data_IF_959634355064
#
_entry.id   IF_959634355064
#
_cell.length_a   1.000
_cell.length_b   1.000
_cell.length_c   1.000
_cell.angle_alpha   90.00
_cell.angle_beta   90.00
_cell.angle_gamma   90.00
#
_symmetry.space_group_name_H-M   'P 1'
#
loop_
_entity.id
_entity.type
_entity.pdbx_description
1 polymer ?
#
# COMPACT_ATOMS: atom_id res chain seq x y z
N UNK A 1 7.59 27.23 19.45
CA UNK A 1 8.08 27.55 18.03
C UNK A 1 9.95 28.16 18.54
N UNK A 2 10.70 27.08 18.87
CA UNK A 2 12.25 27.01 18.08
C UNK A 2 12.55 26.74 16.69
N UNK A 3 12.79 27.88 16.21
CA UNK A 3 13.31 27.69 14.54
C UNK A 3 14.78 27.83 15.09
N UNK A 4 15.45 26.16 15.20
CA UNK A 4 17.04 26.47 15.11
C UNK A 4 17.57 27.10 14.12
N UNK A 5 17.74 28.43 14.02
CA UNK A 5 18.73 28.94 12.93
C UNK A 5 20.15 28.82 13.54
N UNK A 6 20.51 27.79 12.77
CA UNK A 6 22.09 27.70 12.38
C UNK A 6 23.18 28.57 11.76
N UNK A 7 24.12 28.82 11.74
CA UNK A 7 25.39 29.85 11.36
C UNK A 7 25.15 28.96 9.98
N UNK A 8 25.29 29.32 9.10
CA UNK A 8 25.93 28.72 7.79
C UNK A 8 27.49 29.33 7.90
N UNK A 9 28.02 28.43 8.06
CA UNK A 9 29.76 28.21 7.80
C UNK A 9 30.72 26.79 8.25
N UNK A 10 30.07 25.46 7.58
CA UNK A 10 31.06 24.46 7.53
C UNK A 10 29.94 23.23 7.33
N UNK A 11 30.09 22.49 6.86
CA UNK A 11 29.39 21.00 6.40
C UNK A 11 29.46 20.21 7.41
N UNK A 12 28.19 20.45 7.86
CA UNK A 12 27.50 19.83 9.03
C UNK A 12 27.62 18.32 9.37
N UNK A 13 28.31 17.28 9.96
CA UNK A 13 28.92 15.75 9.62
C UNK A 13 27.89 14.85 10.84
N UNK A 14 27.46 13.93 9.80
CA UNK A 14 26.66 12.65 10.60
C UNK A 14 27.08 11.57 10.28
N UNK A 15 26.68 10.90 11.09
CA UNK A 15 26.55 9.35 11.44
C UNK A 15 25.96 8.74 10.08
N UNK A 16 24.64 9.32 9.62
CA UNK A 16 23.75 8.84 9.15
C UNK A 16 23.08 10.29 8.38
N UNK A 17 22.39 10.33 7.07
CA UNK A 17 21.91 11.37 6.44
C UNK A 17 20.69 10.75 5.71
N UNK A 18 19.48 10.79 5.82
CA UNK A 18 18.48 10.13 5.33
C UNK A 18 17.81 10.96 4.34
N UNK A 19 17.44 10.57 3.10
CA UNK A 19 16.99 11.89 1.95
C UNK A 19 15.54 11.10 1.89
N UNK A 20 14.24 12.09 2.72
CA UNK A 20 13.06 11.32 2.63
C UNK A 20 13.00 11.02 3.76
N UNK A 21 11.39 11.83 4.28
CA UNK A 21 10.49 11.35 5.72
C UNK A 21 9.87 10.52 5.85
N UNK A 22 9.63 9.71 4.43
CA UNK A 22 8.92 8.43 4.75
C UNK A 22 9.02 7.10 5.35
N UNK A 23 7.90 6.55 5.20
CA UNK A 23 8.26 5.20 6.57
C UNK A 23 9.73 4.25 6.54
N UNK A 24 10.44 4.17 5.23
CA UNK A 24 11.51 3.73 5.14
C UNK A 24 12.61 4.58 5.91
N UNK A 25 12.66 5.95 5.58
CA UNK A 25 13.34 7.39 6.12
C UNK A 25 13.28 7.23 7.41
N UNK A 26 12.52 7.07 7.97
CA UNK A 26 11.85 7.63 9.57
C UNK A 26 12.67 6.29 10.15
N UNK A 27 12.20 5.26 9.97
CA UNK A 27 12.68 4.02 10.50
C UNK A 27 14.37 4.32 10.44
N UNK A 28 14.46 3.93 9.35
CA UNK A 28 16.11 4.47 9.32
C UNK A 28 16.75 5.17 10.30
N UNK A 29 16.28 6.21 10.44
CA UNK A 29 16.86 7.39 11.05
C UNK A 29 16.43 7.49 12.68
N UNK A 30 15.55 6.84 13.08
CA UNK A 30 15.01 6.58 14.62
C UNK A 30 16.15 5.16 14.62
N UNK A 31 16.25 4.21 14.12
CA UNK A 31 17.38 2.93 14.31
C UNK A 31 18.60 2.94 14.73
N UNK A 32 19.00 4.29 14.17
CA UNK A 32 20.64 4.83 13.80
C UNK A 32 20.48 5.32 15.26
N UNK A 33 19.43 6.68 15.31
CA UNK A 33 19.47 7.17 16.52
C UNK A 33 19.43 6.69 17.87
N UNK A 34 18.48 5.64 18.01
CA UNK A 34 18.86 4.17 19.07
C UNK A 34 19.88 3.51 18.90
N UNK A 35 21.09 3.59 18.11
CA UNK A 35 22.27 3.04 17.92
C UNK A 35 23.33 4.13 18.67
N UNK A 36 22.77 5.30 18.89
CA UNK A 36 23.66 6.47 19.37
C UNK A 36 24.72 7.48 18.38
N UNK A 37 24.13 7.26 17.28
CA UNK A 37 24.66 7.72 15.85
C UNK A 37 23.81 9.32 16.23
N UNK A 38 24.65 10.40 14.88
CA UNK A 38 24.30 11.72 14.69
C UNK A 38 23.38 11.32 13.49
N UNK A 39 22.40 11.88 13.14
CA UNK A 39 21.36 11.49 12.19
C UNK A 39 20.56 12.93 11.65
N UNK A 40 20.46 13.15 10.56
CA UNK A 40 19.93 14.02 9.83
C UNK A 40 18.90 13.53 8.57
N UNK A 41 17.80 14.15 8.82
CA UNK A 41 16.09 13.54 7.66
C UNK A 41 16.40 14.93 6.97
N UNK A 42 16.61 14.89 5.72
CA UNK A 42 16.78 15.73 4.43
C UNK A 42 14.96 15.62 3.65
N UNK A 43 14.01 16.60 3.99
CA UNK A 43 12.85 16.25 3.63
C UNK A 43 12.79 17.49 2.97
N UNK A 44 11.52 17.38 1.68
CA UNK A 44 11.11 18.30 0.85
C UNK A 44 9.65 19.32 1.25
N UNK A 45 9.78 20.29 1.69
CA UNK A 45 8.79 21.14 2.32
C UNK A 45 7.80 20.40 3.41
N UNK A 46 6.51 20.36 2.89
CA UNK A 46 5.40 19.90 3.42
C UNK A 46 5.46 18.50 3.36
N UNK A 47 6.01 17.39 2.87
CA UNK A 47 6.09 16.15 2.60
C UNK A 47 6.32 14.91 3.79
N UNK A 48 6.44 16.02 4.76
CA UNK A 48 6.67 15.14 6.03
C UNK A 48 6.05 13.50 6.74
N UNK A 49 6.51 12.76 6.81
CA UNK A 49 6.03 11.78 6.53
C UNK A 49 5.93 10.59 5.49
N UNK A 50 6.12 11.48 4.12
CA UNK A 50 6.13 11.09 2.68
C UNK A 50 4.89 10.63 2.00
N UNK A 51 4.72 9.97 0.84
CA UNK A 51 3.36 9.65 0.30
C UNK A 51 2.34 8.73 1.39
N UNK A 52 2.97 7.69 2.04
CA UNK A 52 2.29 6.85 3.03
C UNK A 52 1.39 7.92 4.18
N UNK A 53 2.03 9.17 4.35
CA UNK A 53 1.21 10.40 5.17
C UNK A 53 0.23 11.72 3.90
N UNK A 54 1.02 11.70 3.39
CA UNK A 54 -0.13 13.19 3.01
C UNK A 54 -0.62 13.06 1.49
N UNK A 55 -0.53 11.67 0.94
CA UNK A 55 -1.03 11.35 -0.72
C UNK A 55 -1.39 10.05 -0.24
N UNK A 56 -0.94 9.05 0.43
CA UNK A 56 -1.15 7.50 0.19
C UNK A 56 -1.82 6.63 0.85
N UNK A 57 -1.19 6.11 1.50
CA UNK A 57 -1.80 5.13 2.48
C UNK A 57 -2.65 5.80 3.51
N UNK A 58 -2.19 6.35 4.42
CA UNK A 58 -2.95 7.37 5.21
C UNK A 58 -4.47 7.89 5.01
N UNK A 59 -4.01 8.53 4.00
CA UNK A 59 -5.26 9.42 3.55
C UNK A 59 -6.20 8.45 2.49
N UNK A 60 -5.79 7.85 1.47
CA UNK A 60 -7.33 6.91 1.12
C UNK A 60 -7.65 5.59 2.15
N UNK A 61 -6.99 5.31 3.33
CA UNK A 61 -7.71 4.44 4.10
C UNK A 61 -8.46 5.29 4.91
N UNK A 62 -8.33 6.48 4.89
CA UNK A 62 -9.19 7.65 6.10
C UNK A 62 -10.45 8.19 5.10
N UNK A 63 -10.20 8.00 4.05
CA UNK A 63 -11.44 8.14 2.77
C UNK A 63 -11.94 7.35 2.84
N UNK A 64 -11.60 6.02 2.65
CA UNK A 64 -12.25 4.59 2.77
C UNK A 64 -13.27 4.50 3.88
N UNK A 65 -12.98 4.96 5.59
CA UNK A 65 -13.55 4.93 6.11
C UNK A 65 -14.65 5.96 6.43
N UNK A 66 -14.61 7.21 5.98
CA UNK A 66 -15.03 7.91 5.45
C UNK A 66 -16.36 7.82 4.83
N UNK A 67 -15.82 6.85 3.36
CA UNK A 67 -17.30 6.28 2.67
C UNK A 67 -18.29 5.59 3.43
N UNK A 68 -17.62 4.63 4.28
CA UNK A 68 -18.05 3.22 4.77
C UNK A 68 -18.98 3.72 5.79
N UNK A 69 -18.34 5.09 6.41
CA UNK A 69 -19.81 5.40 7.62
C UNK A 69 -20.84 6.27 6.96
N UNK A 70 -20.55 7.05 5.86
CA UNK A 70 -21.49 8.12 5.16
C UNK A 70 -22.03 7.33 4.37
N UNK A 71 -22.04 6.51 4.25
CA UNK A 71 -22.71 5.91 2.84
C UNK A 71 -23.44 4.67 3.53
N UNK A 72 -23.22 4.08 5.06
CA UNK A 72 -23.54 3.42 6.12
C UNK A 72 -23.60 1.86 5.40
N UNK A 73 -22.86 1.45 4.07
CA UNK A 73 -22.78 0.90 2.85
C UNK A 73 -22.98 -0.90 4.08
N UNK A 74 -22.20 -0.84 4.91
CA UNK A 74 -22.16 -1.87 5.93
C UNK A 74 -22.84 -2.33 6.38
N UNK A 75 -24.26 -1.38 6.71
CA UNK A 75 -25.32 -2.04 7.47
C UNK A 75 -26.53 -2.18 6.51
N UNK A 76 -26.42 -1.99 5.12
CA UNK A 76 -27.43 -1.83 4.05
C UNK A 76 -28.06 -3.34 3.94
N UNK A 77 -27.00 -4.45 4.04
CA UNK A 77 -28.09 -5.73 4.05
C UNK A 77 -28.92 -5.75 5.24
N UNK A 78 -28.82 -5.54 6.63
CA UNK A 78 -29.48 -5.30 7.64
C UNK A 78 -30.55 -4.05 7.43
N UNK A 79 -30.91 -2.99 7.05
CA UNK A 79 -31.51 -1.86 7.58
C UNK A 79 -31.93 -1.66 5.91
N UNK A 80 -31.11 -2.28 4.57
CA UNK A 80 -32.15 -1.99 3.77
C UNK A 80 -31.22 -1.10 2.64
N UNK A 81 -31.19 -1.98 1.52
CA UNK A 81 -30.23 -0.94 0.05
C UNK A 81 -30.76 0.64 0.32
N UNK A 82 -31.15 1.16 1.07
CA UNK A 82 -31.76 2.99 1.11
C UNK A 82 -30.73 3.43 2.11
N UNK A 83 -30.36 2.67 3.16
CA UNK A 83 -29.96 2.77 4.47
C UNK A 83 -28.73 3.94 3.86
N UNK A 84 -28.48 5.01 4.66
CA UNK A 84 -27.38 5.65 4.51
C UNK A 84 -27.61 6.57 5.95
N UNK A 85 -26.17 7.29 5.73
CA UNK A 85 -26.40 8.52 7.38
C UNK A 85 -26.05 9.49 6.86
N UNK A 86 -26.00 9.93 5.61
CA UNK A 86 -25.77 11.17 5.16
C UNK A 86 -26.58 10.70 4.15
N UNK A 87 -27.44 11.81 3.48
CA UNK A 87 -28.48 11.63 2.44
C UNK A 87 -27.29 12.27 1.12
N UNK A 88 -26.46 13.40 1.41
CA UNK A 88 -25.81 13.87 0.18
C UNK A 88 -23.95 14.29 0.79
N UNK A 89 -23.79 13.52 0.53
CA UNK A 89 -22.15 13.36 0.36
C UNK A 89 -21.56 14.29 -0.36
N UNK A 90 -20.72 15.36 0.23
CA UNK A 90 -20.12 16.11 -0.26
C UNK A 90 -18.16 15.88 -0.19
N UNK A 91 -17.38 16.05 -0.96
CA UNK A 91 -16.03 15.98 -0.81
C UNK A 91 -15.53 16.82 0.51
N UNK A 92 -15.84 17.77 0.80
CA UNK A 92 -16.07 18.43 1.83
C UNK A 92 -16.10 16.77 3.64
N UNK A 93 -16.83 16.59 3.25
CA UNK A 93 -17.37 16.00 4.40
C UNK A 93 -16.27 14.76 4.43
N UNK A 94 -15.67 14.08 3.11
CA UNK A 94 -14.68 12.85 3.00
C UNK A 94 -13.26 13.53 3.97
N UNK A 95 -13.20 14.73 2.94
CA UNK A 95 -11.81 15.15 2.93
C UNK A 95 -11.51 16.17 4.25
N UNK A 96 -12.63 16.07 5.24
CA UNK A 96 -11.90 16.83 6.47
C UNK A 96 -11.79 15.64 7.62
N UNK A 97 -12.46 14.70 7.22
CA UNK A 97 -11.75 13.26 8.16
C UNK A 97 -9.96 13.18 7.90
N UNK A 98 -10.08 13.05 6.64
CA UNK A 98 -8.48 12.66 5.50
C UNK A 98 -7.72 14.13 6.24
N UNK A 99 -7.81 15.17 6.55
CA UNK A 99 -7.02 16.17 6.48
C UNK A 99 -6.74 16.28 8.21
N UNK A 100 -7.85 16.11 8.80
CA UNK A 100 -7.75 15.98 10.48
C UNK A 100 -6.65 14.66 10.55
N UNK A 101 -6.42 13.38 10.06
CA UNK A 101 -5.81 12.45 10.13
C UNK A 101 -4.27 12.55 9.69
N UNK A 102 -4.45 13.63 8.82
CA UNK A 102 -3.12 13.84 8.46
C UNK A 102 -2.11 14.76 9.10
N UNK A 103 -3.27 15.45 9.74
CA UNK A 103 -1.98 16.47 10.46
C UNK A 103 -1.93 16.06 12.07
N UNK A 104 -2.89 15.00 12.48
CA UNK A 104 -2.74 14.35 13.46
C UNK A 104 -1.21 13.38 13.37
N UNK A 105 -1.00 12.42 12.16
CA UNK A 105 -0.02 11.90 12.10
C UNK A 105 1.68 12.41 11.53
N UNK A 106 1.14 13.50 11.09
CA UNK A 106 2.47 14.86 11.40
C UNK A 106 3.08 14.71 12.06
N UNK A 107 2.11 15.33 12.99
CA UNK A 107 2.49 15.84 14.64
C UNK A 107 3.34 14.33 15.08
N UNK A 108 2.71 13.03 14.87
CA UNK A 108 3.45 12.05 15.43
C UNK A 108 4.52 11.76 15.15
N UNK A 109 4.74 11.81 13.47
CA UNK A 109 6.25 11.76 12.91
C UNK A 109 7.25 13.02 13.51
N UNK A 110 6.89 14.15 13.55
CA UNK A 110 7.47 15.46 14.40
C UNK A 110 8.23 14.88 15.59
N UNK A 111 6.89 14.56 16.58
CA UNK A 111 7.58 14.02 17.33
C UNK A 111 8.46 13.18 18.13
N UNK A 112 8.60 11.95 17.15
CA UNK A 112 9.24 10.52 16.89
C UNK A 112 10.29 11.60 16.81
N UNK A 113 11.26 12.41 15.63
CA UNK A 113 12.01 12.88 15.20
C UNK A 113 12.54 13.47 16.32
N UNK A 114 12.18 14.45 17.07
CA UNK A 114 12.42 15.22 18.03
C UNK A 114 12.84 14.47 19.29
N UNK A 115 12.25 13.63 19.53
CA UNK A 115 12.73 12.81 20.90
C UNK A 115 13.53 11.77 20.83
N UNK A 116 14.30 11.46 19.77
CA UNK A 116 15.30 10.76 19.00
C UNK A 116 16.05 11.87 18.54
N UNK A 117 16.38 12.64 18.99
CA UNK A 117 17.19 13.88 18.36
C UNK A 117 17.54 13.74 17.29
N UNK A 118 16.90 13.66 16.41
CA UNK A 118 17.13 13.74 14.89
C UNK A 118 16.43 15.08 14.06
N UNK A 119 17.49 15.59 13.71
CA UNK A 119 17.67 16.91 12.91
C UNK A 119 16.84 16.85 11.16
N UNK A 120 15.62 17.19 11.88
CA UNK A 120 14.99 17.51 10.00
C UNK A 120 15.09 19.15 9.61
N UNK A 121 15.84 18.49 8.38
CA UNK A 121 16.20 19.47 7.66
C UNK A 121 15.98 19.51 6.44
N UNK A 122 15.01 20.72 5.89
CA UNK A 122 13.71 20.61 5.28
C UNK A 122 14.24 21.74 3.74
N UNK A 123 13.72 21.08 2.33
CA UNK A 123 14.52 21.17 1.56
C UNK A 123 14.59 20.22 0.43
N UNK A 124 15.04 20.26 -0.69
CA UNK A 124 15.33 19.22 -1.65
C UNK A 124 16.96 18.94 -1.85
N UNK A 125 16.98 17.79 -1.40
CA UNK A 125 18.35 16.73 -1.63
C UNK A 125 19.08 16.56 -2.37
N UNK A 126 20.13 16.64 -2.84
CA UNK A 126 20.90 16.18 -4.25
C UNK A 126 22.69 15.82 -3.85
N UNK A 127 23.02 14.89 -4.56
CA UNK A 127 24.09 14.71 -4.03
C UNK A 127 25.31 15.62 -5.06
N UNK A 128 26.32 16.26 -4.13
CA UNK A 128 27.21 16.70 -4.38
C UNK A 128 28.13 16.04 -5.21
N UNK A 129 28.69 14.74 -4.28
CA UNK A 129 29.88 13.92 -4.06
C UNK A 129 29.06 12.52 -3.44
N UNK A 130 29.63 11.43 -3.42
CA UNK A 130 29.19 10.46 -2.87
C UNK A 130 29.13 10.14 -1.23
N UNK A 131 29.25 11.38 -0.75
CA UNK A 131 29.32 11.43 1.31
C UNK A 131 28.30 12.52 1.35
N UNK A 132 28.43 13.62 0.25
CA UNK A 132 27.99 14.98 0.72
C UNK A 132 26.26 15.61 -0.16
N UNK A 133 25.54 15.53 0.83
CA UNK A 133 24.36 16.35 0.17
C UNK A 133 24.30 17.57 0.22
N UNK A 134 23.82 18.38 -0.64
CA UNK A 134 23.68 19.48 -1.07
C UNK A 134 22.08 19.68 -0.83
N UNK A 135 21.16 20.54 0.51
CA UNK A 135 19.56 20.49 0.99
C UNK A 135 19.69 22.30 0.43
N UNK A 136 18.69 22.41 -0.65
CA UNK A 136 18.47 23.52 -1.20
C UNK A 136 16.55 23.71 -0.29
N UNK A 137 16.43 24.91 -0.09
CA UNK A 137 15.20 25.09 0.36
C UNK A 137 15.13 26.50 -0.63
N UNK A 138 13.59 26.35 -1.48
CA UNK A 138 13.19 27.10 -2.43
C UNK A 138 12.67 28.37 -1.91
N UNK A 139 12.18 27.68 -0.87
CA UNK A 139 11.57 29.19 0.28
C UNK A 139 12.04 29.80 0.39
N UNK A 140 12.92 29.80 0.96
CA UNK A 140 13.90 30.79 1.83
C UNK A 140 15.70 30.64 0.66
N UNK A 141 15.51 30.66 -0.26
CA UNK A 141 16.72 30.56 -1.31
C UNK A 141 18.02 30.36 -0.43
N UNK A 142 18.16 29.58 0.70
CA UNK A 142 18.87 28.86 1.44
C UNK A 142 19.44 27.33 0.78
N UNK A 143 20.67 27.62 0.41
CA UNK A 143 21.38 26.08 0.81
C UNK A 143 22.38 25.48 2.01
N UNK A 144 21.99 24.49 2.43
CA UNK A 144 23.18 24.29 3.15
C UNK A 144 23.62 22.90 2.82
N UNK A 145 24.89 22.54 3.36
CA UNK A 145 25.92 21.12 2.51
C UNK A 145 25.75 20.58 4.39
N UNK A 146 25.70 19.28 3.92
CA UNK A 146 25.10 18.12 5.42
C UNK A 146 26.37 16.90 4.48
N UNK A 147 27.15 16.41 4.70
CA UNK A 147 28.42 14.66 4.53
C UNK A 147 27.56 13.62 5.94
N UNK A 148 27.47 12.88 5.68
CA UNK A 148 26.79 12.04 6.15
C UNK A 148 28.32 10.46 5.81
N UNK A 149 28.91 9.54 6.95
CA UNK A 149 29.54 8.68 6.87
C UNK A 149 28.30 7.44 6.17
N UNK A 150 27.23 7.35 6.10
CA UNK A 150 26.15 6.62 5.26
C UNK A 150 25.43 7.48 4.86
N UNK A 151 24.36 7.18 3.86
CA UNK A 151 23.50 7.98 3.19
C UNK A 151 22.75 6.90 2.97
N UNK A 152 21.45 7.11 4.00
CA UNK A 152 19.75 6.27 2.64
C UNK A 152 19.25 7.40 2.05
N UNK A 153 18.72 6.24 0.75
CA UNK A 153 18.10 7.04 -0.42
C UNK A 153 16.47 6.40 0.05
N UNK A 154 15.47 7.53 0.55
CA UNK A 154 13.85 6.66 1.06
C UNK A 154 13.12 8.33 0.19
N UNK A 155 13.85 8.16 -0.97
CA UNK A 155 12.43 9.33 -1.49
C UNK A 155 11.33 8.75 -2.25
N UNK A 156 11.25 7.40 -1.84
CA UNK A 156 9.64 6.91 -2.59
C UNK A 156 9.03 6.92 -4.02
N UNK A 157 8.06 7.07 -4.22
CA UNK A 157 7.42 7.16 -5.67
C UNK A 157 6.25 8.11 -5.99
N UNK A 158 6.19 8.65 -7.05
CA UNK A 158 4.93 9.19 -7.51
C UNK A 158 4.25 8.45 -8.51
N UNK A 159 2.65 8.95 -8.67
CA UNK A 159 1.95 8.33 -9.78
C UNK A 159 3.37 8.18 -10.94
N UNK A 160 2.94 7.39 -11.81
CA UNK A 160 3.24 7.77 -13.42
C UNK A 160 2.31 8.00 -14.02
N UNK A 161 2.73 9.43 -14.58
CA UNK A 161 1.88 9.68 -15.82
C UNK A 161 2.09 9.61 -17.36
N UNK A 162 1.62 9.23 -18.21
CA UNK A 162 1.89 8.32 -19.33
C UNK A 162 1.98 9.48 -20.42
N UNK A 163 2.95 9.66 -21.57
CA UNK A 163 2.98 10.67 -22.36
C UNK A 163 1.69 11.11 -22.66
N UNK A 164 1.47 11.69 -23.35
CA UNK A 164 0.32 12.26 -24.46
C UNK A 164 -0.73 11.80 -23.61
N UNK A 165 -1.08 12.16 -22.15
CA UNK A 165 -2.36 12.09 -21.52
C UNK A 165 -1.88 14.19 -20.62
N UNK A 166 -2.60 14.73 -20.83
CA UNK A 166 -2.91 16.11 -20.61
C UNK A 166 -3.86 15.68 -19.02
N UNK A 167 -3.30 15.83 -17.91
CA UNK A 167 -3.52 15.96 -16.43
C UNK A 167 -3.55 17.11 -15.93
N UNK A 168 -5.14 18.09 -16.07
CA UNK A 168 -5.83 18.72 -15.39
C UNK A 168 -5.98 19.48 -14.75
N UNK A 169 -5.70 18.17 -13.60
CA UNK A 169 -6.02 18.29 -12.11
C UNK A 169 -7.33 18.66 -11.42
N UNK A 170 -8.59 18.71 -12.10
CA UNK A 170 -9.90 18.32 -12.14
C UNK A 170 -10.71 17.45 -12.74
N UNK A 171 -10.84 16.92 -14.01
CA UNK A 171 -11.50 15.65 -14.51
C UNK A 171 -10.36 14.48 -15.10
N UNK A 172 -9.04 15.37 -15.34
CA UNK A 172 -7.93 14.14 -15.49
C UNK A 172 -6.90 13.75 -14.40
N UNK A 173 -7.08 13.38 -13.81
CA UNK A 173 -6.23 12.88 -12.22
C UNK A 173 -5.65 11.62 -11.89
N UNK A 174 -4.29 11.70 -11.46
CA UNK A 174 -3.61 10.72 -10.88
C UNK A 174 -4.41 10.77 -9.26
N UNK A 175 -3.91 9.36 -8.75
CA UNK A 175 -4.41 9.04 -7.46
C UNK A 175 -4.07 9.96 -6.06
N UNK A 176 -3.12 11.09 -6.51
CA UNK A 176 -3.43 11.63 -5.63
C UNK A 176 -3.79 13.12 -5.64
N UNK A 177 -4.21 13.07 -7.16
CA UNK A 177 -5.09 14.17 -7.05
C UNK A 177 -6.60 13.72 -6.95
N UNK A 178 -6.87 12.82 -6.45
CA UNK A 178 -8.24 12.75 -5.79
C UNK A 178 -8.70 13.53 -4.71
N UNK A 179 -7.51 13.82 -3.86
CA UNK A 179 -7.48 14.04 -2.80
C UNK A 179 -8.15 15.49 -2.64
N UNK A 180 -7.84 15.89 -4.06
CA UNK A 180 -8.11 17.81 -3.87
C UNK A 180 -9.54 17.79 -4.95
N UNK A 181 -10.30 16.58 -4.97
CA UNK A 181 -11.78 16.80 -5.46
C UNK A 181 -12.49 17.85 -5.55
N UNK A 182 -13.40 18.84 -6.25
CA UNK A 182 -13.72 19.73 -6.00
C UNK A 182 -15.67 19.54 -6.01
N UNK A 183 -15.61 18.45 -6.91
CA UNK A 183 -17.34 17.68 -6.78
C UNK A 183 -17.06 15.91 -7.25
N UNK A 184 -17.81 15.17 -6.13
CA UNK A 184 -18.24 14.00 -6.17
C UNK A 184 -18.43 13.70 -7.57
N UNK A 185 -17.86 13.00 -9.12
CA UNK A 185 -18.20 12.94 -10.25
C UNK A 185 -19.70 12.03 -9.99
N UNK A 186 -20.15 11.90 -10.89
CA UNK A 186 -21.13 11.08 -11.16
C UNK A 186 -21.23 10.09 -12.21
N UNK A 187 -19.48 10.28 -13.06
CA UNK A 187 -19.38 9.07 -13.65
C UNK A 187 -17.72 9.05 -13.56
N UNK A 188 -17.10 7.88 -13.31
CA UNK A 188 -15.84 8.30 -13.63
C UNK A 188 -15.38 6.86 -14.59
N UNK A 189 -14.01 6.87 -15.14
CA UNK A 189 -13.15 6.05 -15.56
C UNK A 189 -11.70 5.95 -14.85
N UNK A 190 -11.71 4.53 -14.37
CA UNK A 190 -10.55 4.44 -13.66
C UNK A 190 -9.50 3.60 -14.24
N UNK A 191 -8.39 4.13 -14.75
CA UNK A 191 -7.58 3.35 -15.67
C UNK A 191 -6.25 3.23 -14.77
N UNK A 192 -6.09 1.54 -15.14
CA UNK A 192 -5.47 0.64 -14.10
C UNK A 192 -6.44 -0.08 -13.20
N UNK A 193 -6.62 -2.05 -13.23
CA UNK A 193 -7.02 -2.11 -12.01
C UNK A 193 -5.76 -2.99 -10.91
N UNK A 194 -4.95 -2.21 -10.81
CA UNK A 194 -4.12 -2.55 -9.46
C UNK A 194 -4.80 -2.25 -8.45
N UNK A 195 -3.87 -2.42 -7.52
CA UNK A 195 -4.31 -1.75 -5.62
C UNK A 195 -5.34 -0.53 -5.95
N UNK A 196 -3.92 0.26 -6.20
CA UNK A 196 -4.86 1.78 -6.21
C UNK A 196 -5.97 1.87 -6.64
N UNK A 197 -6.40 1.66 -8.26
CA UNK A 197 -7.38 1.59 -8.70
C UNK A 197 -8.18 0.97 -8.35
N UNK A 198 -8.39 -0.41 -7.79
CA UNK A 198 -9.48 -1.11 -7.27
C UNK A 198 -9.89 -0.46 -6.01
N UNK A 199 -9.03 -0.30 -5.21
CA UNK A 199 -9.57 0.77 -3.59
C UNK A 199 -10.31 1.81 -4.40
N UNK A 200 -9.88 2.94 -5.24
CA UNK A 200 -10.79 3.98 -5.42
C UNK A 200 -11.96 3.48 -5.92
N UNK A 201 -12.10 2.78 -6.92
CA UNK A 201 -13.17 2.09 -8.15
C UNK A 201 -14.32 1.32 -7.00
N UNK A 202 -14.15 1.13 -5.78
CA UNK A 202 -14.68 0.21 -5.01
C UNK A 202 -15.55 1.68 -4.11
N UNK A 203 -14.44 2.58 -3.75
CA UNK A 203 -14.97 3.75 -2.86
C UNK A 203 -15.77 4.42 -3.36
N UNK A 204 -15.46 4.82 -5.11
CA UNK A 204 -16.20 5.87 -5.61
C UNK A 204 -17.35 4.94 -5.89
N UNK A 205 -18.11 3.68 -6.03
CA UNK A 205 -18.88 3.23 -6.59
C UNK A 205 -19.79 3.11 -5.37
N UNK A 206 -19.32 2.73 -4.12
CA UNK A 206 -20.09 2.47 -2.91
C UNK A 206 -20.43 3.97 -2.35
N UNK A 207 -19.97 5.00 -3.21
CA UNK A 207 -20.55 6.35 -3.37
C UNK A 207 -21.65 6.63 -4.39
N UNK A 208 -22.14 5.63 -5.35
CA UNK A 208 -22.64 5.59 -6.24
C UNK A 208 -22.32 6.20 -7.69
N UNK A 209 -21.02 6.70 -7.59
CA UNK A 209 -20.50 6.96 -8.94
C UNK A 209 -20.46 5.89 -9.83
N UNK A 210 -20.83 5.92 -11.05
CA UNK A 210 -20.68 5.10 -12.01
C UNK A 210 -19.52 4.76 -12.45
N UNK A 211 -18.50 3.69 -11.87
CA UNK A 211 -17.39 3.39 -12.48
C UNK A 211 -17.22 2.28 -13.62
N UNK A 212 -15.89 2.64 -14.29
CA UNK A 212 -15.76 1.98 -15.48
C UNK A 212 -14.07 1.77 -15.16
N UNK A 213 -13.59 0.74 -15.03
CA UNK A 213 -12.54 -0.10 -14.99
C UNK A 213 -11.68 -0.42 -16.47
N UNK A 214 -10.65 -0.05 -16.76
CA UNK A 214 -9.47 -0.12 -17.86
C UNK A 214 -8.63 -0.57 -17.54
N UNK A 215 -8.28 -1.77 -17.96
CA UNK A 215 -7.00 -2.84 -17.69
C UNK A 215 -6.52 -2.92 -18.46
N UNK A 216 -5.37 -3.37 -19.00
CA UNK A 216 -4.16 -3.44 -20.48
C UNK A 216 -4.19 -5.29 -20.04
N UNK A 217 -3.73 -5.98 -18.92
CA UNK A 217 -3.73 -7.26 -18.71
C UNK A 217 -5.46 -7.51 -18.74
N UNK A 218 -5.63 -9.14 -18.98
CA UNK A 218 -6.90 -10.06 -18.74
C UNK A 218 -7.66 -9.63 -17.51
N UNK A 219 -7.15 -9.56 -16.30
CA UNK A 219 -7.46 -9.91 -14.70
C UNK A 219 -7.13 -8.42 -14.11
N UNK A 220 -7.36 -8.36 -13.08
CA UNK A 220 -7.49 -7.62 -12.00
C UNK A 220 -6.66 -8.10 -10.92
N UNK A 221 -5.74 -7.31 -10.09
CA UNK A 221 -4.80 -8.20 -8.97
C UNK A 221 -4.00 -9.45 -9.19
N UNK A 222 -3.47 -9.54 -10.48
CA UNK A 222 -2.87 -10.83 -10.78
C UNK A 222 -2.16 -11.96 -9.95
N UNK A 223 -1.52 -10.75 -9.00
CA UNK A 223 -0.48 -11.35 -7.68
C UNK A 223 -1.70 -12.02 -6.55
N UNK A 224 -2.64 -11.99 -6.62
CA UNK A 224 -3.32 -12.47 -5.21
C UNK A 224 -4.45 -13.82 -5.90
N UNK A 225 -4.89 -14.59 -4.93
CA UNK A 225 -5.36 -15.85 -5.10
C UNK A 225 -6.91 -15.51 -6.52
N UNK A 226 -6.77 -16.17 -7.15
CA UNK A 226 -7.83 -16.33 -7.84
C UNK A 226 -9.25 -16.41 -7.18
N UNK A 227 -9.36 -17.17 -6.91
CA UNK A 227 -11.01 -17.41 -6.33
C UNK A 227 -11.04 -15.81 -5.10
N UNK A 228 -10.38 -15.27 -4.46
CA UNK A 228 -10.66 -14.12 -3.85
C UNK A 228 -10.89 -12.17 -4.87
N UNK A 229 -10.03 -12.50 -6.41
CA UNK A 229 -10.08 -11.75 -7.40
C UNK A 229 -11.76 -11.38 -7.80
N UNK A 230 -12.37 -13.08 -8.15
CA UNK A 230 -13.42 -13.10 -8.84
C UNK A 230 -14.81 -12.94 -7.53
N UNK A 231 -14.09 -13.50 -6.66
CA UNK A 231 -15.26 -12.86 -5.28
C UNK A 231 -15.30 -11.43 -5.01
N UNK A 232 -14.63 -11.04 -5.13
CA UNK A 232 -14.18 -8.94 -5.75
C UNK A 232 -14.83 -8.64 -6.67
N UNK A 233 -14.44 -9.26 -7.49
CA UNK A 233 -15.04 -9.17 -8.89
C UNK A 233 -16.32 -8.95 -9.37
N UNK A 234 -17.12 -9.94 -8.58
CA UNK A 234 -18.30 -10.37 -8.44
C UNK A 234 -19.29 -9.23 -7.27
N UNK A 235 -18.94 -9.09 -6.52
CA UNK A 235 -19.27 -7.99 -5.65
C UNK A 235 -19.06 -6.54 -5.96
N UNK A 236 -17.90 -5.86 -6.32
CA UNK A 236 -17.95 -4.77 -7.88
C UNK A 236 -18.94 -4.19 -8.89
N UNK A 237 -19.38 -5.71 -9.36
CA UNK A 237 -20.85 -5.74 -10.17
C UNK A 237 -21.78 -5.32 -9.45
N UNK A 238 -22.13 -5.93 -8.55
CA UNK A 238 -23.11 -5.84 -7.97
C UNK A 238 -23.11 -4.27 -7.53
N UNK A 239 -21.95 -3.69 -7.24
CA UNK A 239 -22.08 -1.73 -6.80
C UNK A 239 -22.07 -1.15 -8.36
N UNK A 240 -22.95 -2.00 -9.62
CA UNK A 240 -22.68 -1.81 -10.90
C UNK A 240 -21.08 -0.91 -11.74
N UNK A 241 -20.10 -1.63 -10.84
CA UNK A 241 -18.35 -1.08 -11.87
C UNK A 241 -18.64 -2.11 -12.61
N UNK A 242 -18.09 -1.57 -13.92
CA UNK A 242 -17.87 -2.13 -15.77
C UNK A 242 -16.57 -2.36 -15.33
N UNK A 243 -16.18 -3.39 -15.74
CA UNK A 243 -14.39 -3.67 -16.18
C UNK A 243 -14.47 -4.12 -17.64
N UNK A 244 -13.34 -3.42 -17.80
CA UNK A 244 -12.51 -3.74 -19.47
C UNK A 244 -11.38 -3.82 -19.02
N UNK A 245 -11.26 -5.39 -19.45
CA UNK A 245 -10.05 -6.00 -19.75
C UNK A 245 -9.84 -6.61 -20.76
N UNK A 246 -7.93 -6.44 -20.95
CA UNK A 246 -7.51 -6.45 -22.31
C UNK A 246 -7.47 -5.53 -23.16
N UNK A 247 -7.90 -4.16 -22.63
CA UNK A 247 -8.21 -2.79 -23.23
C UNK A 247 -7.16 -1.86 -22.92
N UNK A 248 -6.27 -1.14 -23.50
CA UNK A 248 -5.44 -0.09 -23.22
C UNK A 248 -6.34 1.42 -23.83
N UNK A 249 -5.65 2.39 -22.98
CA UNK A 249 -6.33 3.85 -23.03
C UNK A 249 -5.13 4.30 -24.19
N UNK A 250 -6.05 5.16 -25.20
CA UNK A 250 -4.99 5.49 -26.30
C UNK A 250 -5.37 7.22 -26.46
N UNK A 251 -6.30 7.70 -25.69
CA UNK A 251 -6.34 8.91 -25.67
C UNK A 251 -7.28 9.15 -24.71
N UNK A 252 -7.26 10.43 -23.96
CA UNK A 252 -8.08 10.75 -23.11
C UNK A 252 -8.70 12.73 -23.51
N UNK A 253 -9.75 12.82 -24.25
CA UNK A 253 -9.96 14.02 -24.89
C UNK A 253 -10.99 14.55 -23.32
N UNK A 254 -10.78 16.28 -23.36
CA UNK A 254 -11.43 16.96 -22.23
C UNK A 254 -12.61 17.92 -23.03
N UNK A 255 -13.78 17.88 -22.69
CA UNK A 255 -14.77 18.90 -23.20
C UNK A 255 -15.62 19.45 -22.40
N UNK A 256 -16.66 20.40 -22.70
CA UNK A 256 -16.78 21.01 -21.83
C UNK A 256 -17.85 20.17 -20.97
N UNK A 257 -18.78 19.05 -21.78
CA UNK A 257 -19.17 18.26 -20.79
C UNK A 257 -18.71 17.13 -19.95
N UNK A 258 -17.55 17.15 -20.02
CA UNK A 258 -16.70 16.11 -19.64
C UNK A 258 -15.69 15.45 -20.20
N UNK A 259 -15.10 14.13 -19.79
CA UNK A 259 -13.84 13.37 -20.94
C UNK A 259 -14.90 12.42 -21.72
N UNK A 260 -13.96 12.04 -22.63
CA UNK A 260 -14.10 10.95 -23.70
C UNK A 260 -12.71 9.90 -23.46
N UNK A 261 -12.50 8.89 -22.89
CA UNK A 261 -11.64 8.12 -23.08
C UNK A 261 -11.30 6.57 -24.58
N UNK A 262 -10.85 7.14 -24.92
CA UNK A 262 -10.46 6.61 -26.22
C UNK A 262 -9.77 4.81 -26.18
N UNK A 263 -9.92 3.61 -26.23
CA UNK A 263 -9.51 2.85 -25.80
C UNK A 263 -9.31 1.90 -27.83
N UNK A 264 -7.81 1.16 -27.38
CA UNK A 264 -6.92 0.56 -28.80
C UNK A 264 -7.97 0.13 -29.36
N UNK A 265 -9.51 -0.59 -29.32
CA UNK A 265 -10.24 -1.68 -30.05
C UNK A 265 -11.03 0.09 -30.65
N UNK A 266 -10.84 1.21 -30.53
CA UNK A 266 -11.76 2.32 -30.92
C UNK A 266 -13.01 2.28 -30.48
N UNK A 267 -13.14 1.92 -29.11
CA UNK A 267 -14.56 2.21 -28.08
C UNK A 267 -14.17 3.55 -27.73
N UNK A 268 -14.97 4.09 -27.48
CA UNK A 268 -15.19 5.55 -26.53
C UNK A 268 -16.01 5.25 -25.52
N UNK A 269 -15.45 5.81 -23.98
CA UNK A 269 -16.05 5.93 -22.91
C UNK A 269 -16.16 7.32 -22.46
N UNK A 270 -17.51 7.42 -22.09
CA UNK A 270 -17.92 9.03 -21.77
C UNK A 270 -17.94 9.05 -20.40
N UNK A 271 -17.24 10.59 -19.87
CA UNK A 271 -17.24 10.14 -17.89
C UNK A 271 -17.39 11.67 -17.11
N UNK A 272 -17.58 11.58 -16.53
CA UNK A 272 -17.25 13.06 -16.05
C UNK A 272 -15.60 13.28 -15.50
N UNK A 273 -15.11 12.24 -14.93
CA UNK A 273 -13.66 12.01 -14.61
C UNK A 273 -13.00 10.91 -14.88
N UNK A 274 -11.67 10.96 -15.17
CA UNK A 274 -10.65 9.91 -15.95
C UNK A 274 -10.28 10.04 -14.34
N UNK A 275 -9.55 8.78 -13.71
CA UNK A 275 -7.98 8.56 -12.69
C UNK A 275 -7.78 7.78 -13.30
N UNK A 276 -6.03 8.25 -13.41
CA UNK A 276 -5.02 7.11 -14.05
C UNK A 276 -4.36 6.90 -12.44
N UNK A 277 -4.05 5.25 -12.45
CA UNK A 277 -3.42 4.40 -11.34
C UNK A 277 -2.82 3.33 -11.92
N UNK A 278 -1.89 3.90 -13.61
CA UNK A 278 -1.32 2.60 -14.25
C UNK A 278 0.14 2.81 -13.45
N UNK A 279 0.57 2.63 -12.59
CA UNK A 279 1.45 2.37 -11.72
C UNK A 279 2.24 3.66 -11.39
N UNK A 280 3.57 3.47 -10.87
CA UNK A 280 4.00 4.75 -9.88
C UNK A 280 6.07 4.80 -10.56
N UNK A 281 6.08 6.01 -10.56
CA UNK A 281 7.72 6.26 -10.84
C UNK A 281 8.49 6.33 -9.42
N UNK A 282 10.00 6.35 -9.41
CA UNK A 282 10.67 6.27 -8.64
C UNK A 282 11.25 7.71 -8.61
N UNK A 283 11.00 8.31 -7.51
CA UNK A 283 11.87 9.69 -7.16
C UNK A 283 13.16 10.12 -7.12
N UNK A 284 14.09 10.29 -8.31
CA UNK A 284 15.25 10.19 -8.11
C UNK A 284 15.34 11.50 -8.97
N UNK A 285 14.95 11.68 -10.15
CA UNK A 285 15.01 12.43 -11.05
C UNK A 285 16.02 13.76 -10.29
N UNK A 286 15.92 14.27 -9.50
CA UNK A 286 16.16 15.39 -9.03
C UNK A 286 17.64 14.78 -7.95
N UNK A 287 18.37 13.95 -7.62
CA UNK A 287 18.86 13.45 -6.76
C UNK A 287 20.60 13.89 -6.96
N UNK A 288 20.69 13.98 -8.55
CA UNK A 288 21.91 13.28 -9.31
C UNK A 288 22.89 12.49 -9.01
N UNK A 289 22.39 11.33 -9.23
CA UNK A 289 22.43 10.40 -8.73
C UNK A 289 24.05 9.89 -9.18
N UNK A 290 24.24 10.25 -10.22
CA UNK A 290 25.66 9.97 -11.13
C UNK A 290 26.83 10.82 -10.36
N UNK A 291 26.52 11.78 -9.43
CA UNK A 291 27.48 12.76 -8.24
C UNK A 291 28.11 11.27 -7.42
N UNK A 292 27.28 10.27 -7.20
CA UNK A 292 26.93 9.43 -6.36
C UNK A 292 27.33 8.20 -6.89
N UNK A 293 28.32 8.37 -7.94
CA UNK A 293 28.11 6.59 -8.67
C UNK A 293 27.13 5.75 -9.02
N UNK A 294 25.86 6.42 -8.66
CA UNK A 294 24.74 5.66 -8.67
C UNK A 294 23.96 6.31 -10.13
N UNK A 295 23.05 5.04 -10.35
CA UNK A 295 22.08 4.85 -11.81
C UNK A 295 20.87 4.70 -11.00
N UNK A 296 19.44 4.97 -11.51
CA UNK A 296 18.51 4.58 -11.93
C UNK A 296 17.50 3.79 -12.67
N UNK A 297 17.12 2.86 -12.60
CA UNK A 297 16.31 2.17 -14.35
C UNK A 297 15.34 3.41 -14.89
N UNK A 298 14.35 2.71 -16.04
CA UNK A 298 13.85 3.55 -16.27
C UNK A 298 12.54 3.54 -16.16
N UNK A 299 12.32 3.29 -14.58
CA UNK A 299 11.21 3.65 -13.49
C UNK A 299 11.71 4.52 -12.59
N UNK A 300 12.81 5.32 -12.28
CA UNK A 300 13.53 5.43 -11.70
C UNK A 300 13.83 4.90 -10.20
N UNK A 301 14.22 3.58 -10.47
CA UNK A 301 14.40 2.66 -9.29
C UNK A 301 15.93 2.00 -8.82
N UNK A 302 16.35 2.48 -7.89
CA UNK A 302 17.73 1.79 -7.54
C UNK A 302 17.55 0.52 -6.98
N UNK A 303 18.86 -0.51 -7.34
CA UNK A 303 19.27 -1.51 -7.07
C UNK A 303 19.90 -1.63 -6.25
N UNK A 304 19.62 -2.77 -5.24
CA UNK A 304 19.87 -2.97 -4.16
C UNK A 304 20.59 -4.51 -3.63
N UNK A 305 21.47 -4.64 -2.71
CA UNK A 305 21.21 -6.44 -2.62
C UNK A 305 20.34 -6.31 -1.13
N UNK A 306 20.10 -7.63 -0.80
CA UNK A 306 19.58 -8.03 0.38
C UNK A 306 19.68 -7.49 1.69
N UNK A 307 20.43 -6.38 1.90
CA UNK A 307 20.71 -5.53 2.90
C UNK A 307 20.51 -4.25 2.71
N UNK A 308 19.45 -3.86 1.36
CA UNK A 308 19.40 -2.59 0.90
C UNK A 308 20.57 -1.57 0.84
N UNK A 309 21.50 -2.26 0.65
CA UNK A 309 22.82 -1.19 0.36
C UNK A 309 22.91 -1.58 -1.35
N UNK A 310 23.49 -0.56 -1.73
CA UNK A 310 23.49 0.15 -3.46
C UNK A 310 24.93 -0.23 -3.69
N UNK A 311 25.45 -0.60 -5.01
CA UNK A 311 26.59 -0.86 -5.64
C UNK A 311 27.64 0.29 -4.85
N UNK A 312 27.56 0.96 -4.15
CA UNK A 312 28.24 2.00 -3.37
C UNK A 312 27.85 1.87 -2.07
N UNK A 313 29.34 0.90 -1.29
CA UNK A 313 28.88 0.17 -0.06
C UNK A 313 28.35 1.41 1.26
N UNK A 314 28.38 2.60 1.40
CA UNK A 314 28.08 3.45 2.38
C UNK A 314 26.32 3.91 1.81
N UNK A 315 26.12 4.05 0.53
CA UNK A 315 24.83 4.47 0.53
C UNK A 315 24.14 3.02 0.23
N UNK A 316 22.39 3.45 1.07
CA UNK A 316 21.45 2.52 1.22
C UNK A 316 20.15 3.21 0.28
N UNK A 317 19.36 2.52 -0.10
CA UNK A 317 18.21 2.65 -0.16
C UNK A 317 16.84 1.67 -0.20
N UNK A 318 15.93 2.39 0.47
CA UNK A 318 14.82 1.59 1.08
C UNK A 318 13.54 2.50 0.78
N UNK A 319 12.15 1.22 1.04
CA UNK A 319 10.62 1.63 0.61
C UNK A 319 10.42 2.17 -1.10
N UNK A 320 9.46 2.52 -2.03
CA UNK A 320 9.20 2.72 -3.10
C UNK A 320 10.25 2.97 -4.07
N UNK A 321 10.98 3.81 -3.55
CA UNK A 321 12.06 3.77 -4.48
C UNK A 321 13.04 2.85 -5.03
N UNK A 322 12.63 1.45 -4.38
CA UNK A 322 13.80 0.40 -5.02
C UNK A 322 12.86 -0.81 -5.76
N UNK A 323 11.51 -0.60 -5.35
CA UNK A 323 10.62 -1.48 -6.14
C UNK A 323 9.30 -2.31 -5.48
N UNK A 324 9.00 -3.16 -6.12
CA UNK A 324 8.26 -3.89 -5.38
C UNK A 324 8.80 -4.57 -3.80
N UNK A 325 8.14 -4.84 -2.92
CA UNK A 325 6.62 -4.93 -2.70
C UNK A 325 5.60 -3.57 -2.55
N UNK A 326 6.91 -2.25 -2.11
CA UNK A 326 6.25 -1.13 -2.23
C UNK A 326 4.96 -1.06 -1.02
N UNK A 327 5.18 -1.65 -0.25
CA UNK A 327 4.31 -1.51 0.85
C UNK A 327 4.80 -0.51 2.34
N UNK A 328 3.97 0.34 2.96
CA UNK A 328 4.52 1.05 4.03
C UNK A 328 5.30 0.45 5.23
N UNK A 329 4.77 -0.73 5.40
CA UNK A 329 4.99 -1.61 6.29
C UNK A 329 6.37 -2.62 5.53
N UNK A 330 6.67 -3.09 4.75
CA UNK A 330 8.09 -3.05 4.35
C UNK A 330 8.76 -1.88 4.09
N UNK A 331 8.82 -1.18 3.96
CA UNK A 331 9.21 -0.11 3.72
C UNK A 331 10.26 0.41 5.14
N UNK A 332 9.42 0.54 6.64
CA UNK A 332 9.56 0.32 7.91
C UNK A 332 10.92 -0.45 8.20
N UNK A 333 10.56 -1.50 7.60
CA UNK A 333 11.72 -2.84 8.44
C UNK A 333 12.47 -2.94 7.15
N UNK A 334 12.81 -2.66 6.21
CA UNK A 334 13.82 -1.88 5.39
C UNK A 334 14.39 -1.17 5.85
N UNK A 335 13.79 -0.12 6.04
CA UNK A 335 14.72 1.09 6.60
C UNK A 335 15.49 1.15 7.87
N UNK A 336 14.94 -0.28 8.81
CA UNK A 336 15.22 -0.48 10.23
C UNK A 336 16.59 -1.37 10.06
N UNK A 337 16.25 -2.46 9.06
CA UNK A 337 17.52 -3.46 8.47
C UNK A 337 18.49 -3.00 8.03
N UNK A 338 18.16 -1.72 7.20
CA UNK A 338 19.75 -0.82 5.98
C UNK A 338 20.54 -0.23 7.65
N UNK A 339 20.15 0.33 8.02
CA UNK A 339 20.01 0.65 9.61
C UNK A 339 20.79 0.24 10.53
N UNK A 340 20.29 -0.84 10.74
CA UNK A 340 21.38 -1.69 11.27
C UNK A 340 22.79 -2.57 10.46
N UNK A 341 22.21 -2.63 9.85
CA UNK A 341 23.44 -3.33 8.62
C UNK A 341 24.43 -2.13 8.59
N UNK A 342 24.55 -1.21 8.26
CA UNK A 342 25.29 0.14 7.91
C UNK A 342 26.17 -0.02 9.26
N UNK A 343 25.74 0.05 10.65
CA UNK A 343 26.29 0.04 11.59
C UNK A 343 26.70 -1.13 12.24
N UNK A 344 26.64 -2.39 11.79
CA UNK A 344 27.61 -3.79 11.99
C UNK A 344 26.49 -4.24 12.87
N UNK A 345 25.21 -4.26 13.43
CA UNK A 345 24.73 -4.94 13.94
C UNK A 345 23.80 -6.05 13.48
N UNK A 346 23.46 -7.00 13.89
CA UNK A 346 23.03 -8.52 13.48
C UNK A 346 21.69 -8.03 12.85
N UNK A 347 21.63 -8.87 11.31
CA UNK A 347 20.03 -9.07 10.75
C UNK A 347 20.20 -10.25 9.99
N UNK A 348 18.90 -10.96 9.88
CA UNK A 348 18.89 -12.16 8.83
C UNK A 348 18.57 -11.48 7.91
N UNK A 349 18.00 -10.13 7.45
CA UNK A 349 17.18 -9.86 6.28
C UNK A 349 15.69 -9.28 6.48
N UNK A 350 15.14 -9.30 5.47
CA UNK A 350 13.95 -9.55 5.98
C UNK A 350 12.84 -10.57 5.27
N UNK A 351 11.57 -10.69 6.30
CA UNK A 351 11.07 -11.70 6.32
C UNK A 351 10.27 -12.36 4.97
N UNK A 352 10.01 -13.36 4.34
CA UNK A 352 9.18 -13.65 3.57
C UNK A 352 8.14 -13.49 3.25
N UNK A 353 7.15 -13.90 4.44
CA UNK A 353 6.08 -13.68 5.26
C UNK A 353 5.58 -12.47 5.33
N UNK A 354 5.36 -11.86 4.25
CA UNK A 354 5.14 -10.52 3.92
C UNK A 354 3.33 -10.41 3.78
N UNK A 355 2.90 -9.66 4.74
CA UNK A 355 1.26 -9.56 4.02
C UNK A 355 0.62 -8.30 3.62
N UNK A 356 -0.04 -8.72 2.28
CA UNK A 356 -0.58 -7.28 1.54
C UNK A 356 -2.11 -7.11 2.22
N UNK A 357 -2.27 -6.06 2.14
CA UNK A 357 -3.34 -5.92 2.28
C UNK A 357 -3.89 -4.79 1.44
N UNK A 358 -5.31 -5.17 0.61
CA UNK A 358 -5.93 -3.95 -0.44
C UNK A 358 -6.78 -3.60 0.51
N UNK A 359 -7.52 -2.48 0.44
CA UNK A 359 -8.50 -1.73 1.22
C UNK A 359 -9.76 -1.46 0.73
N UNK A 360 -9.81 -2.10 -0.40
CA UNK A 360 -11.13 -2.28 -1.45
C UNK A 360 -12.56 -2.40 -0.55
N UNK A 361 -13.55 -2.04 -1.14
CA UNK A 361 -14.73 -2.02 -0.16
C UNK A 361 -15.38 -3.60 -0.96
N UNK A 362 -15.50 -4.70 -0.46
CA UNK A 362 -14.62 -5.46 0.81
C UNK A 362 -13.25 -5.01 0.72
N UNK A 363 -12.22 -5.61 1.89
CA UNK A 363 -10.82 -5.32 1.87
C UNK A 363 -10.49 -6.91 1.49
N UNK A 364 -9.51 -7.04 0.96
CA UNK A 364 -8.48 -8.08 0.41
C UNK A 364 -7.46 -8.17 1.51
N UNK A 365 -6.87 -9.92 2.07
CA UNK A 365 -5.57 -9.51 2.38
C UNK A 365 -4.79 -11.06 2.31
N UNK A 366 -3.98 -11.12 2.21
CA UNK A 366 -3.32 -12.42 2.24
C UNK A 366 -1.84 -12.29 2.44
N UNK A 367 -1.43 -13.50 3.25
CA UNK A 367 0.08 -13.57 3.08
C UNK A 367 0.60 -15.51 2.89
N UNK A 368 1.82 -15.68 2.23
CA UNK A 368 2.27 -16.69 1.80
C UNK A 368 1.56 -17.26 0.55
N UNK A 369 1.61 -18.47 0.01
CA UNK A 369 1.55 -18.60 -1.62
C UNK A 369 0.10 -18.92 -1.90
N UNK A 370 0.14 -18.47 -3.35
CA UNK A 370 -1.21 -18.83 -3.88
C UNK A 370 -1.18 -20.14 -4.48
N UNK A 371 -2.83 -20.61 -4.69
CA UNK A 371 -2.82 -22.01 -5.50
C UNK A 371 -2.36 -22.03 -6.84
N UNK A 372 -2.02 -21.07 -7.30
CA UNK A 372 -1.43 -21.17 -8.78
C UNK A 372 0.39 -21.09 -8.52
N UNK A 373 0.90 -20.97 -7.68
CA UNK A 373 2.08 -20.76 -7.37
C UNK A 373 2.44 -22.06 -6.82
N UNK A 374 1.70 -22.38 -6.26
CA UNK A 374 1.65 -24.18 -5.51
C UNK A 374 1.65 -25.25 -6.54
N UNK A 375 0.27 -24.99 -7.35
CA UNK A 375 0.40 -25.65 -8.66
C UNK A 375 1.56 -25.52 -9.12
N UNK A 376 2.20 -24.29 -9.67
CA UNK A 376 3.25 -24.55 -10.99
C UNK A 376 4.75 -24.79 -10.26
N UNK A 377 4.86 -25.14 -8.90
CA UNK A 377 5.68 -25.24 -8.61
C UNK A 377 5.63 -27.02 -7.94
N UNK A 378 4.76 -27.45 -8.42
CA UNK A 378 4.30 -29.19 -7.77
C UNK A 378 4.96 -29.04 -6.62
N UNK A 379 3.74 -28.35 -5.79
CA UNK A 379 3.38 -28.36 -3.85
C UNK A 379 2.34 -28.89 -3.56
N UNK A 380 2.13 -29.84 -3.13
CA UNK A 380 1.13 -30.87 -2.74
C UNK A 380 0.11 -29.73 -1.97
N UNK A 381 -0.65 -29.69 -1.68
CA UNK A 381 -1.76 -29.03 -0.78
C UNK A 381 -2.91 -29.20 -0.71
N UNK A 382 -3.63 -28.83 -0.02
CA UNK A 382 -5.11 -29.28 0.49
C UNK A 382 -5.54 -27.78 0.20
N UNK A 383 -7.26 -27.42 0.33
CA UNK A 383 -7.92 -26.06 0.43
C UNK A 383 -9.05 -26.22 1.69
N UNK A 384 -8.76 -25.32 2.82
CA UNK A 384 -9.71 -24.92 3.60
C UNK A 384 -10.56 -23.37 3.62
N UNK A 385 -11.77 -23.39 3.57
CA UNK A 385 -12.54 -22.50 3.18
C UNK A 385 -13.60 -22.40 4.18
N UNK A 386 -13.66 -20.83 4.73
CA UNK A 386 -14.84 -20.63 5.46
C UNK A 386 -15.67 -19.64 5.10
N UNK A 387 -16.80 -19.44 4.99
CA UNK A 387 -17.70 -18.44 4.59
C UNK A 387 -17.99 -17.73 5.51
N UNK A 388 -18.45 -16.50 5.50
CA UNK A 388 -18.82 -15.44 6.55
C UNK A 388 -20.20 -15.54 6.61
N UNK A 389 -21.17 -15.88 5.79
CA UNK A 389 -22.63 -16.07 6.11
C UNK A 389 -22.56 -17.25 6.79
N UNK A 390 -22.06 -18.29 7.36
CA UNK A 390 -21.84 -19.78 7.70
C UNK A 390 -21.18 -18.82 9.12
N UNK A 391 -20.84 -17.85 9.80
CA UNK A 391 -20.11 -17.47 11.04
C UNK A 391 -21.63 -16.11 11.32
N UNK A 392 -21.40 -16.92 12.94
CA UNK A 392 -22.76 -15.86 13.77
C UNK A 392 -22.08 -14.24 13.03
N UNK A 393 -21.04 -14.31 13.38
CA UNK A 393 -20.27 -12.34 13.33
C UNK A 393 -20.28 -12.20 11.97
N UNK A 394 -20.28 -12.87 10.57
CA UNK A 394 -20.58 -12.87 9.19
C UNK A 394 -22.23 -12.27 9.09
N UNK A 395 -23.24 -12.79 9.99
CA UNK A 395 -24.39 -12.41 10.21
C UNK A 395 -24.91 -11.08 11.13
N UNK A 396 -24.13 -10.75 12.15
CA UNK A 396 -24.04 -9.90 12.69
C UNK A 396 -23.77 -8.65 12.02
N UNK A 397 -22.61 -8.80 11.22
CA UNK A 397 -21.75 -7.54 11.01
C UNK A 397 -22.54 -7.02 9.54
N UNK A 398 -23.41 -7.94 9.08
CA UNK A 398 -23.96 -7.85 7.42
C UNK A 398 -23.15 -8.07 6.47
N UNK A 399 -22.28 -8.76 6.75
CA UNK A 399 -21.03 -9.32 5.67
C UNK A 399 -21.40 -10.85 5.36
N UNK A 400 -22.02 -11.01 4.21
CA UNK A 400 -22.10 -12.49 3.95
C UNK A 400 -21.60 -12.69 2.78
N UNK A 401 -20.66 -12.08 2.03
CA UNK A 401 -19.73 -12.59 1.00
C UNK A 401 -18.70 -12.47 1.52
N UNK A 402 -18.18 -12.49 2.61
CA UNK A 402 -16.78 -12.66 3.42
C UNK A 402 -16.17 -14.14 2.72
N UNK A 403 -14.79 -14.02 3.34
CA UNK A 403 -14.17 -15.65 2.98
C UNK A 403 -13.15 -15.87 3.51
N UNK A 404 -12.35 -16.65 4.32
CA UNK A 404 -11.19 -17.35 4.64
C UNK A 404 -10.69 -18.09 3.87
N UNK A 405 -9.82 -18.56 3.38
CA UNK A 405 -9.14 -19.39 2.65
C UNK A 405 -7.71 -19.78 3.31
N UNK A 406 -7.64 -21.45 3.43
CA UNK A 406 -5.91 -21.50 3.76
C UNK A 406 -5.70 -22.50 2.72
N UNK A 407 -4.29 -22.44 2.54
CA UNK A 407 -3.41 -23.46 2.00
C UNK A 407 -2.67 -24.24 2.90
N UNK A 408 -2.97 -25.40 2.53
CA UNK A 408 -2.09 -26.57 3.82
C UNK A 408 -1.16 -27.16 2.99
N UNK A 409 0.32 -27.56 3.06
CA UNK A 409 0.85 -28.30 2.87
C UNK A 409 0.09 -30.49 3.36
N UNK A 410 0.04 -31.33 2.41
CA UNK A 410 -0.74 -32.50 3.06
C UNK A 410 0.44 -33.48 3.58
N UNK A 411 1.86 -33.20 3.27
CA UNK A 411 2.85 -33.71 3.43
C UNK A 411 2.88 -33.33 5.08
N UNK A 412 3.04 -32.39 5.88
CA UNK A 412 3.48 -31.84 6.93
C UNK A 412 2.34 -31.07 7.75
N UNK A 413 1.62 -30.76 7.12
CA UNK A 413 -0.02 -30.00 7.78
C UNK A 413 0.56 -28.80 7.95
N UNK A 414 1.60 -27.93 7.39
CA UNK A 414 1.87 -26.59 7.76
C UNK A 414 0.85 -25.95 7.09
N UNK A 415 0.50 -24.41 7.47
CA UNK A 415 0.44 -23.50 6.26
C UNK A 415 1.21 -22.83 5.23
N UNK A 416 0.68 -22.87 4.34
CA UNK A 416 1.33 -22.46 3.19
C UNK A 416 0.85 -21.30 2.79
N UNK A 417 -0.32 -21.05 2.79
CA UNK A 417 -1.09 -19.72 2.17
C UNK A 417 -2.44 -19.12 3.05
N UNK A 418 -2.45 -17.85 3.43
CA UNK A 418 -3.53 -17.39 3.94
C UNK A 418 -4.45 -16.17 3.13
N UNK A 419 -5.52 -16.57 2.31
CA UNK A 419 -6.38 -15.53 1.92
C UNK A 419 -7.70 -15.03 2.64
N UNK A 420 -8.05 -13.94 2.38
CA UNK A 420 -8.97 -13.39 3.25
C UNK A 420 -9.34 -11.97 2.33
N UNK A 421 -10.44 -12.42 2.14
CA UNK A 421 -12.07 -11.59 1.57
C UNK A 421 -12.93 -10.94 2.53
N UNK A 422 -13.23 -9.76 2.33
CA UNK A 422 -14.10 -9.47 3.42
C UNK A 422 -13.91 -8.61 4.69
N UNK A 423 -14.70 -8.03 5.25
CA UNK A 423 -14.87 -7.21 6.69
C UNK A 423 -13.37 -7.89 7.53
N UNK A 424 -12.78 -6.48 7.73
CA UNK A 424 -11.00 -6.88 8.79
C UNK A 424 -10.46 -8.01 8.60
N UNK A 425 -10.50 -8.34 7.09
CA UNK A 425 -9.19 -9.20 6.20
C UNK A 425 -7.65 -9.05 6.46
N UNK A 426 -7.31 -7.21 6.96
CA UNK A 426 -6.19 -6.97 6.96
C UNK A 426 -5.93 -6.96 8.29
N UNK A 427 -6.93 -7.05 9.40
CA UNK A 427 -6.35 -7.36 10.79
C UNK A 427 -5.87 -8.78 10.93
N UNK A 428 -7.47 -9.99 10.23
CA UNK A 428 -7.08 -11.43 10.29
C UNK A 428 -6.18 -11.38 9.83
N UNK A 429 -5.54 -11.54 8.76
CA UNK A 429 -4.50 -12.39 8.11
C UNK A 429 -3.36 -12.60 9.29
N UNK A 430 -2.84 -11.68 10.18
CA UNK A 430 -1.97 -11.12 11.23
C UNK A 430 -1.97 -13.07 12.25
N UNK A 431 -3.29 -13.38 12.13
CA UNK A 431 -3.56 -14.66 13.18
C UNK A 431 -2.85 -16.25 12.05
N UNK A 432 -2.78 -15.95 10.98
CA UNK A 432 -1.98 -16.94 10.08
C UNK A 432 -1.12 -16.87 10.16
N UNK A 433 -0.64 -15.55 10.03
CA UNK A 433 1.02 -15.43 9.44
C UNK A 433 1.75 -14.98 10.86
N UNK A 434 1.13 -15.26 12.19
CA UNK A 434 1.74 -15.51 13.36
C UNK A 434 2.19 -16.72 13.33
N UNK A 435 1.20 -17.86 12.90
CA UNK A 435 1.38 -19.55 12.99
C UNK A 435 2.12 -20.03 11.90
N UNK A 436 2.16 -19.16 10.95
CA UNK A 436 3.25 -19.59 9.84
C UNK A 436 4.40 -19.44 10.05
N UNK A 437 4.93 -17.99 10.77
CA UNK A 437 6.42 -17.47 11.15
C UNK A 437 6.64 -18.13 12.26
N UNK A 438 5.43 -19.15 13.37
CA UNK A 438 6.23 -20.06 14.33
C UNK A 438 6.54 -21.09 13.76
N UNK A 439 6.32 -22.02 12.16
CA UNK A 439 6.23 -22.95 11.98
C UNK A 439 4.97 -23.80 12.52
N UNK A 440 3.82 -23.19 12.69
CA UNK A 440 2.79 -24.05 13.12
C UNK A 440 1.92 -24.71 12.09
N UNK A 441 1.41 -25.40 12.25
CA UNK A 441 0.59 -26.50 11.41
C UNK A 441 -0.86 -26.02 11.67
N UNK A 442 -1.39 -26.65 10.71
CA UNK A 442 -3.14 -26.13 10.30
C UNK A 442 -3.84 -26.95 12.08
N UNK A 443 -3.21 -28.10 12.70
CA UNK A 443 -3.68 -28.66 13.56
C UNK A 443 -4.27 -27.69 15.20
N UNK A 444 -3.06 -26.28 14.89
CA UNK A 444 -3.07 -25.26 16.26
C UNK A 444 -4.40 -24.48 16.17
N UNK A 445 -4.96 -24.67 14.56
CA UNK A 445 -5.89 -23.63 14.41
C UNK A 445 -7.45 -24.23 14.78
N UNK A 446 -7.26 -26.09 14.69
CA UNK A 446 -7.89 -26.40 15.05
C UNK A 446 -8.45 -27.06 16.51
N UNK A 447 -7.32 -26.99 17.66
CA UNK A 447 -7.57 -26.80 18.61
C UNK A 447 -7.54 -25.77 19.52
N UNK A 448 -7.60 -24.77 18.71
CA UNK A 448 -7.59 -23.19 19.53
C UNK A 448 -8.56 -23.03 19.48
N UNK A 449 -8.93 -22.11 21.26
CA UNK A 449 -10.45 -21.99 21.54
C UNK A 449 -10.17 -20.38 21.43
N UNK A 450 -10.89 -20.11 19.52
CA UNK A 450 -11.35 -18.75 19.47
C UNK A 450 -12.36 -18.03 20.43
N UNK A 451 -12.50 -16.51 20.23
CA UNK A 451 -13.29 -15.73 20.92
C UNK A 451 -15.17 -16.02 19.88
N UNK A 452 -16.05 -16.20 21.00
CA UNK A 452 -17.26 -16.34 19.84
C UNK A 452 -18.32 -15.22 20.37
N UNK A 453 -18.91 -14.36 19.37
CA UNK A 453 -19.11 -14.20 18.24
C UNK A 453 -17.54 -13.48 17.56
N UNK A 454 -16.68 -13.71 16.47
CA UNK A 454 -15.71 -13.22 16.16
C UNK A 454 -15.72 -13.57 14.61
N UNK A 455 -14.92 -13.07 13.52
CA UNK A 455 -14.13 -13.18 12.21
C UNK A 455 -13.19 -14.37 12.47
N UNK A 456 -12.61 -14.60 13.89
CA UNK A 456 -11.06 -15.12 13.44
C UNK A 456 -11.93 -16.56 13.83
N UNK A 457 -13.00 -17.09 13.87
CA UNK A 457 -13.71 -18.13 14.17
C UNK A 457 -13.71 -19.13 12.80
N UNK A 458 -13.30 -17.91 12.14
CA UNK A 458 -13.24 -18.55 10.34
C UNK A 458 -11.69 -19.37 9.74
N UNK A 459 -10.98 -19.41 10.67
CA UNK A 459 -9.60 -20.10 11.36
C UNK A 459 -10.02 -21.58 11.46
N UNK A 460 -10.39 -21.61 12.62
CA UNK A 460 -11.15 -22.99 12.51
C UNK A 460 -11.99 -23.45 11.87
N UNK A 461 -13.00 -22.65 11.48
CA UNK A 461 -13.77 -23.90 10.35
C UNK A 461 -13.01 -24.04 9.25
N UNK A 462 -12.18 -23.27 8.65
CA UNK A 462 -11.65 -23.60 7.14
C UNK A 462 -10.17 -24.92 7.90
N UNK A 463 -9.70 -24.54 9.22
CA UNK A 463 -9.09 -25.34 9.23
C UNK A 463 -9.58 -27.55 9.73
N UNK A 464 -10.77 -27.20 10.13
CA UNK A 464 -11.45 -28.58 10.01
C UNK A 464 -11.99 -28.96 8.67
N UNK A 465 -12.22 -27.72 7.84
CA UNK A 465 -12.17 -28.46 6.11
C UNK A 465 -11.53 -28.97 5.60
N UNK A 466 -10.14 -27.73 6.03
CA UNK A 466 -9.01 -28.95 5.30
C UNK A 466 -8.71 -30.42 6.42
N UNK A 467 -9.00 -30.55 7.22
CA UNK A 467 -8.48 -32.10 8.35
C UNK A 467 -9.67 -32.84 7.80
N UNK A 468 -10.85 -32.29 7.39
CA UNK A 468 -11.87 -33.03 6.79
C UNK A 468 -11.21 -33.99 5.56
N UNK A 469 -10.86 -33.32 4.70
CA UNK A 469 -10.37 -34.09 3.36
C UNK A 469 -9.06 -34.56 3.12
N UNK A 470 -7.96 -34.08 3.89
CA UNK A 470 -7.04 -34.80 4.38
C UNK A 470 -7.26 -36.18 4.97
N UNK A 471 -7.95 -36.29 5.84
CA UNK A 471 -8.83 -37.70 6.51
C UNK A 471 -9.26 -38.53 5.31
N UNK A 472 -10.03 -37.79 4.64
CA UNK A 472 -10.91 -38.49 3.12
C UNK A 472 -9.73 -39.26 2.13
N UNK A 473 -8.54 -38.54 1.88
CA UNK A 473 -7.66 -38.89 1.06
C UNK A 473 -6.72 -39.75 2.13
N UNK A 474 -6.76 -39.59 2.93
CA UNK A 474 -5.57 -40.86 3.62
C UNK A 474 -6.41 -42.00 3.92
N UNK A 475 -7.83 -42.13 3.65
CA UNK A 475 -8.38 -43.39 3.96
C UNK A 475 -8.63 -44.16 2.24
N UNK A 476 -8.22 -43.27 1.04
CA UNK A 476 -8.14 -43.71 0.03
C UNK A 476 -6.85 -44.37 -0.10
N UNK A 477 -5.85 -43.75 -0.03
CA UNK A 477 -4.34 -44.23 0.34
C UNK A 477 -4.15 -45.65 0.97
N UNK A 478 -4.98 -45.93 1.95
CA UNK A 478 -4.88 -47.30 2.68
C UNK A 478 -5.71 -48.51 2.02
#
# INVERSE_FOLDING_TARGET
MLLYCYPMSSAQEYDMVVIGSGPGGQKAAIASAKLGKSVAIVERGQMLGGVCVQTGTIPSKTLREAVLYLTGMSQRELYGASYRVKEKITPADLLARTQHVIGKEVDVVRNQLMRNRIDLLLGHGRFVDPHTIEVEDPSRREKLTVSGKYIVIATGTRPARPSGVEFDEDRVLDSDGILDLKSLPTSMVVVGAGVIGIEYASMFAALGTKVTVVEKRNDMLDFCDPEVVEALKFHLRDLAVTFRFGEEVTAVDVGAAGTVTTLASGKQIPAETVMYSAGRQGQTDHLDLQNAELEADNRGRIFVDDFFQTKVPHIYAVGDVIGFPALAATSMEQGRLAAYHAFGEPTDGITELQPIGIYSIPEVSYVGATEVELTKNAIPYEVGVARYRELARGQIAGDSYGMLKLLVSTDDLKLLGVHIFGTSATEMVHIGQAVMGCGGTVEYLVDAVFNYPTFSEAYKVAALDVMNKVRALNQFRR
#
